data_IF_263215260344
#
_entry.id   IF_263215260344
#
_cell.length_a   1.000
_cell.length_b   1.000
_cell.length_c   1.000
_cell.angle_alpha   90.00
_cell.angle_beta   90.00
_cell.angle_gamma   90.00
#
_symmetry.space_group_name_H-M   'P 1'
#
loop_
_entity.id
_entity.type
_entity.pdbx_description
1 polymer ?
#
# COMPACT_ATOMS: atom_id res chain seq x y z
N UNK A 1 11.26 12.14 14.22
CA UNK A 1 10.20 10.68 13.29
C UNK A 1 9.71 11.92 12.79
N UNK A 2 9.40 11.38 11.26
CA UNK A 2 7.92 12.40 10.41
C UNK A 2 6.78 12.21 10.83
N UNK A 3 5.80 12.99 10.81
CA UNK A 3 4.47 12.83 11.53
C UNK A 3 3.63 11.93 10.94
N UNK A 4 3.98 11.50 9.47
CA UNK A 4 3.96 9.98 9.12
C UNK A 4 4.09 8.71 9.60
N UNK A 5 5.41 8.79 9.91
CA UNK A 5 5.42 7.05 10.32
C UNK A 5 4.81 7.36 11.49
N UNK A 6 4.40 8.18 12.87
CA UNK A 6 3.61 8.01 13.67
C UNK A 6 2.46 8.16 13.49
N UNK A 7 1.94 8.43 12.54
CA UNK A 7 0.20 8.10 12.04
C UNK A 7 0.07 6.43 11.77
N UNK A 8 1.08 5.95 10.92
CA UNK A 8 1.43 5.03 10.51
C UNK A 8 1.24 3.70 11.31
N UNK A 9 2.22 4.03 12.89
CA UNK A 9 2.03 3.03 13.66
C UNK A 9 0.98 3.28 14.51
N UNK A 10 0.45 4.24 14.73
CA UNK A 10 -0.93 4.69 15.34
C UNK A 10 -1.82 3.56 14.79
N UNK A 11 -2.35 3.56 13.19
CA UNK A 11 -3.60 3.27 12.80
C UNK A 11 -2.96 1.65 12.62
N UNK A 12 -1.77 0.57 12.53
CA UNK A 12 -1.61 -0.15 12.60
C UNK A 12 -1.76 -0.53 14.32
N UNK A 13 -1.63 -0.26 14.88
CA UNK A 13 -1.90 -0.45 16.80
C UNK A 13 -3.18 -0.35 17.16
N UNK A 14 -3.98 0.43 15.96
CA UNK A 14 -4.92 0.71 16.32
C UNK A 14 -5.98 -0.34 15.33
N UNK A 15 -5.73 -1.29 14.65
CA UNK A 15 -5.84 -1.86 14.23
C UNK A 15 -6.93 -1.78 12.78
N UNK A 16 -6.90 -0.30 12.13
CA UNK A 16 -7.18 0.45 11.11
C UNK A 16 -7.14 -0.03 9.69
N UNK A 17 -5.28 -0.01 9.85
CA UNK A 17 -4.37 -0.88 8.98
C UNK A 17 -4.03 -2.16 9.17
N UNK A 18 -4.69 -3.40 8.16
CA UNK A 18 -3.98 -4.57 8.41
C UNK A 18 -2.35 -4.15 8.16
N UNK A 19 -1.43 -4.72 8.54
CA UNK A 19 -0.42 -5.44 8.37
C UNK A 19 0.35 -6.65 7.87
N UNK A 20 0.55 -6.56 6.71
CA UNK A 20 1.06 -7.43 5.98
C UNK A 20 2.46 -7.71 5.59
N UNK A 21 3.41 -9.32 6.11
CA UNK A 21 4.43 -9.23 5.80
C UNK A 21 4.56 -9.40 3.62
N UNK A 22 5.55 -8.68 3.60
CA UNK A 22 5.81 -8.48 2.45
C UNK A 22 6.40 -9.79 1.68
N UNK A 23 7.07 -10.21 2.60
CA UNK A 23 7.85 -11.58 2.17
C UNK A 23 6.50 -12.58 1.85
N UNK A 24 5.59 -12.71 2.08
CA UNK A 24 4.44 -13.08 1.80
C UNK A 24 3.31 -13.14 0.11
N UNK A 25 4.19 -12.23 -0.28
CA UNK A 25 4.04 -11.97 -1.39
C UNK A 25 4.94 -12.77 -2.84
N UNK A 26 4.37 -13.15 -3.74
CA UNK A 26 5.27 -14.30 -4.83
C UNK A 26 4.95 -13.09 -6.06
N UNK A 27 5.89 -13.76 -7.35
CA UNK A 27 5.25 -13.22 -8.31
C UNK A 27 5.49 -11.76 -9.15
N UNK A 28 5.62 -11.20 -8.22
CA UNK A 28 5.43 -9.32 -8.00
C UNK A 28 6.05 -9.22 -9.78
N UNK A 29 5.43 -8.48 -10.47
CA UNK A 29 5.50 -8.21 -11.47
C UNK A 29 4.57 -6.98 -11.58
N UNK A 30 5.58 -5.86 -12.45
CA UNK A 30 4.96 -4.32 -12.45
C UNK A 30 3.97 -4.34 -13.64
N UNK A 31 3.04 -3.69 -13.17
CA UNK A 31 1.88 -3.78 -14.35
C UNK A 31 1.77 -2.42 -14.54
N UNK A 32 1.52 -1.58 -14.19
CA UNK A 32 1.54 0.01 -14.09
C UNK A 32 2.25 0.63 -13.82
N UNK A 33 2.78 2.09 -14.28
CA UNK A 33 2.78 3.34 -13.58
C UNK A 33 2.41 4.48 -13.62
N UNK A 34 2.22 5.46 -12.83
CA UNK A 34 1.64 6.62 -13.19
C UNK A 34 2.24 7.62 -12.47
N UNK A 35 1.75 9.03 -12.54
CA UNK A 35 1.99 10.06 -11.73
C UNK A 35 2.25 9.79 -9.80
N UNK A 36 1.14 9.24 -9.45
CA UNK A 36 0.91 8.52 -8.05
C UNK A 36 1.36 7.22 -7.77
N UNK A 37 2.17 6.70 -8.60
CA UNK A 37 2.77 5.62 -7.96
C UNK A 37 3.14 4.34 -8.67
N UNK A 38 3.50 3.82 -8.38
CA UNK A 38 3.84 1.95 -9.17
C UNK A 38 2.80 1.03 -8.93
N UNK A 39 1.91 0.38 -9.65
CA UNK A 39 1.43 -0.82 -9.64
C UNK A 39 1.58 -2.16 -10.11
N UNK A 40 2.16 -3.31 -8.80
CA UNK A 40 2.64 -4.47 -9.18
C UNK A 40 1.49 -5.66 -9.06
N UNK A 41 1.09 -6.60 -9.97
CA UNK A 41 0.63 -7.49 -9.42
C UNK A 41 1.32 -8.94 -9.13
N UNK A 42 0.92 -9.48 -7.84
CA UNK A 42 1.48 -10.64 -6.80
C UNK A 42 0.73 -11.54 -6.29
N UNK A 43 1.17 -12.61 -6.24
CA UNK A 43 0.57 -13.27 -5.58
C UNK A 43 0.58 -13.69 -4.25
N UNK A 44 -0.63 -13.37 -3.37
CA UNK A 44 -0.76 -13.20 -2.08
C UNK A 44 -0.79 -14.35 -1.46
N UNK A 45 0.22 -15.10 -0.43
CA UNK A 45 -0.19 -16.64 -0.05
C UNK A 45 -0.86 -16.46 0.82
N UNK A 46 -1.13 -15.17 1.91
CA UNK A 46 -2.21 -15.50 3.09
C UNK A 46 -3.40 -15.38 2.54
N UNK A 47 -3.78 -14.58 1.52
CA UNK A 47 -5.00 -14.96 0.86
C UNK A 47 -5.22 -15.84 -0.41
N UNK A 48 -4.25 -16.66 -0.64
CA UNK A 48 -4.27 -17.48 -2.31
C UNK A 48 -4.99 -17.05 -3.16
N UNK A 49 -4.73 -15.47 -3.30
CA UNK A 49 -5.33 -14.47 -4.51
C UNK A 49 -4.73 -13.99 -5.38
N UNK A 50 -4.53 -13.67 -6.58
CA UNK A 50 -3.65 -12.31 -7.15
C UNK A 50 -4.29 -11.16 -6.50
N UNK A 51 -3.49 -10.50 -6.38
CA UNK A 51 -3.65 -8.93 -5.79
C UNK A 51 -2.77 -7.96 -5.95
N UNK A 52 -3.13 -6.74 -6.42
CA UNK A 52 -2.22 -5.44 -6.88
C UNK A 52 -1.43 -5.03 -5.81
N UNK A 53 -0.73 -4.52 -5.54
CA UNK A 53 0.39 -4.40 -4.96
C UNK A 53 0.63 -2.60 -5.14
N UNK A 54 0.10 -0.89 -4.90
CA UNK A 54 0.16 -0.05 -5.12
C UNK A 54 1.24 0.55 -4.65
N UNK A 55 2.68 0.71 -5.09
CA UNK A 55 3.42 1.74 -4.29
C UNK A 55 3.55 3.09 -4.67
N UNK A 56 3.03 3.85 -3.22
CA UNK A 56 3.11 5.58 -3.95
C UNK A 56 4.46 6.05 -4.37
N UNK A 57 4.66 7.25 -4.93
CA UNK A 57 5.79 7.90 -5.09
C UNK A 57 5.81 8.46 -3.50
N UNK A 58 6.91 9.00 -3.39
CA UNK A 58 7.08 10.04 -1.82
C UNK A 58 6.69 11.16 -2.15
N UNK A 59 6.22 11.65 -2.34
CA UNK A 59 6.05 13.33 -3.37
C UNK A 59 5.29 13.88 -2.21
N UNK A 60 4.07 14.00 -1.33
CA UNK A 60 3.44 14.64 -0.89
C UNK A 60 2.50 14.30 0.31
N UNK A 61 2.57 14.90 1.31
CA UNK A 61 1.10 14.87 2.31
C UNK A 61 0.22 14.81 2.14
N UNK A 62 -0.42 16.04 1.47
CA UNK A 62 -1.61 15.99 0.86
C UNK A 62 -2.33 14.92 -0.09
N UNK A 63 -1.09 14.62 -0.80
CA UNK A 63 -1.44 13.35 -1.77
C UNK A 63 -1.90 11.77 -0.91
N UNK A 64 -1.52 11.86 0.28
CA UNK A 64 -1.63 11.01 1.49
C UNK A 64 -2.67 11.13 1.95
N UNK A 65 -3.48 11.98 2.22
CA UNK A 65 -4.90 11.92 2.68
C UNK A 65 -5.74 11.72 1.24
N UNK A 66 -5.55 11.92 0.25
CA UNK A 66 -6.62 11.70 -0.83
C UNK A 66 -6.47 10.06 -1.45
N UNK A 67 -4.96 9.43 -1.11
CA UNK A 67 -5.12 8.00 -1.59
C UNK A 67 -5.95 7.28 -0.50
N UNK A 68 -5.70 7.55 1.21
CA UNK A 68 -6.70 6.51 1.92
C UNK A 68 -7.93 7.20 1.99
N UNK A 69 -8.43 7.85 1.11
CA UNK A 69 -10.46 8.34 1.12
C UNK A 69 -10.50 7.88 -0.28
N UNK A 70 -9.72 6.94 -1.20
CA UNK A 70 -9.71 6.81 -2.64
C UNK A 70 -9.99 5.35 -2.30
N UNK A 71 -11.08 4.76 -2.81
CA UNK A 71 -11.90 4.09 -2.96
C UNK A 71 -11.74 3.11 -4.14
N UNK A 72 -11.05 2.02 -4.31
CA UNK A 72 -11.30 1.27 -5.49
C UNK A 72 -12.44 0.37 -5.44
N UNK A 73 -13.10 0.91 -6.28
CA UNK A 73 -14.48 0.67 -6.88
C UNK A 73 -14.15 -0.73 -7.55
#
# INVERSE_FOLDING_TARGET
MSSKKVWFESAIKNNYIKNFDYTKFENIKRIASGAFGTVYRANSLNLRKLVALKCLHDDDELFYEKFVKEKFA
#
